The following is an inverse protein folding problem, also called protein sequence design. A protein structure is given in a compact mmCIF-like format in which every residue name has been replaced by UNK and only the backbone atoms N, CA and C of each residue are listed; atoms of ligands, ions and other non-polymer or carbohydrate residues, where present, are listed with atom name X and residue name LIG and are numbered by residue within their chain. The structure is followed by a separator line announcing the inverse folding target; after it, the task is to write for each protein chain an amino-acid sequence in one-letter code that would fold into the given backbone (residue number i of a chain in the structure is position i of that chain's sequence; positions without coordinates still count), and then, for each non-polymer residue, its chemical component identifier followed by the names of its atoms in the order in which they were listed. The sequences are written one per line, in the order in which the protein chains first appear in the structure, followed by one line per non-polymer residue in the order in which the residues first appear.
data_IF_286982425509
#
_entry.id   IF_286982425509
#
_cell.length_a   1.000
_cell.length_b   1.000
_cell.length_c   1.000
_cell.angle_alpha   90.00
_cell.angle_beta   90.00
_cell.angle_gamma   90.00
#
_symmetry.space_group_name_H-M   'P 1'
#
loop_
_entity.id
_entity.type
_entity.pdbx_description
1 polymer ?
#
# COMPACT_ATOMS: atom_id res chain seq x y z
N UNK A 1 -10.00 8.02 -10.13
CA UNK A 1 -9.95 8.24 -8.69
C UNK A 1 -11.53 8.36 -7.96
N UNK A 2 -12.29 8.79 -9.09
CA UNK A 2 -14.12 9.10 -8.41
C UNK A 2 -14.14 7.52 -7.46
N UNK A 3 -14.32 6.42 -9.22
CA UNK A 3 -14.79 5.42 -9.17
C UNK A 3 -14.15 4.56 -7.88
N UNK A 4 -12.84 4.62 -7.40
CA UNK A 4 -12.08 3.77 -6.38
C UNK A 4 -12.21 4.29 -5.27
N UNK A 5 -12.73 6.19 -5.03
CA UNK A 5 -13.34 6.42 -3.71
C UNK A 5 -14.60 5.44 -3.22
N UNK A 6 -16.04 5.88 -4.68
CA UNK A 6 -16.48 5.75 -4.08
C UNK A 6 -17.10 4.03 -3.59
N UNK A 7 -16.13 3.18 -4.66
CA UNK A 7 -16.55 1.97 -4.17
C UNK A 7 -15.36 1.57 -3.26
N UNK A 8 -15.19 2.20 -2.90
CA UNK A 8 -14.05 1.87 -0.93
C UNK A 8 -14.88 2.45 -0.62
N UNK A 9 -15.56 3.52 -0.37
CA UNK A 9 -16.74 3.75 0.51
C UNK A 9 -17.65 2.66 0.87
N UNK A 10 -18.26 2.53 -0.12
CA UNK A 10 -19.66 1.48 -0.39
C UNK A 10 -19.41 0.26 0.40
N UNK A 11 -18.11 -0.46 0.23
CA UNK A 11 -17.46 -1.32 0.34
C UNK A 11 -17.59 -1.07 2.50
N UNK A 12 -17.00 0.08 2.62
CA UNK A 12 -16.54 0.02 3.95
C UNK A 12 -18.09 0.34 4.87
N UNK A 13 -19.05 0.81 4.22
CA UNK A 13 -20.61 0.94 4.75
C UNK A 13 -21.29 -0.36 4.38
N UNK A 14 -20.88 -1.43 3.75
CA UNK A 14 -21.44 -2.74 3.84
C UNK A 14 -20.91 -3.29 4.85
N UNK A 15 -19.91 -3.32 5.30
CA UNK A 15 -19.38 -4.28 6.25
C UNK A 15 -19.60 -3.48 7.57
N UNK A 16 -19.97 -2.11 7.90
CA UNK A 16 -20.52 -1.47 9.12
C UNK A 16 -21.84 -1.79 9.25
N UNK A 17 -22.51 -1.91 8.37
CA UNK A 17 -23.88 -2.64 8.24
C UNK A 17 -24.07 -3.48 8.53
N UNK A 18 -23.20 -4.54 8.53
CA UNK A 18 -23.40 -6.05 9.43
C UNK A 18 -22.70 -6.55 10.23
N UNK A 19 -22.19 -4.71 11.43
CA UNK A 19 -21.93 -4.90 12.56
C UNK A 19 -20.09 -5.12 12.18
N UNK A 20 -19.71 -5.07 11.24
CA UNK A 20 -18.10 -5.11 11.47
C UNK A 20 -17.50 -3.75 11.79
N UNK A 21 -16.47 -4.33 12.52
CA UNK A 21 -15.37 -2.91 13.20
C UNK A 21 -14.41 -3.09 11.96
N UNK A 22 -14.36 -1.96 11.13
CA UNK A 22 -13.34 -2.05 9.93
C UNK A 22 -11.77 -0.92 10.23
N UNK A 23 -10.66 -1.89 10.19
CA UNK A 23 -9.56 -1.70 10.16
C UNK A 23 -9.16 -1.29 8.55
N UNK A 24 -9.06 0.11 8.20
CA UNK A 24 -8.22 0.68 6.92
C UNK A 24 -6.82 0.02 6.82
N UNK A 25 -6.17 -0.67 5.94
CA UNK A 25 -5.07 -0.86 5.86
C UNK A 25 -4.17 -0.07 4.83
N UNK A 26 -3.23 0.52 4.72
CA UNK A 26 -2.77 1.24 3.68
C UNK A 26 -1.59 0.35 3.21
N UNK A 27 -1.39 -0.30 2.25
CA UNK A 27 -0.59 -0.70 1.74
C UNK A 27 1.13 -0.07 1.71
N UNK A 28 1.90 -0.93 1.55
CA UNK A 28 3.42 -0.66 1.50
C UNK A 28 3.55 0.32 -0.36
N UNK A 29 4.63 0.76 -0.17
CA UNK A 29 4.80 1.55 -1.40
C UNK A 29 5.37 0.57 -2.53
N UNK A 30 5.06 0.72 -3.50
CA UNK A 30 5.88 0.39 -4.62
C UNK A 30 7.50 0.25 -4.75
N UNK A 31 8.56 -0.57 -4.98
CA UNK A 31 9.54 -0.31 -5.08
C UNK A 31 9.78 -0.08 -6.52
N UNK A 32 9.31 1.59 -7.47
CA UNK A 32 9.21 1.56 -8.87
C UNK A 32 10.19 1.31 -9.96
N UNK A 33 11.44 1.29 -9.12
CA UNK A 33 13.25 1.25 -10.10
C UNK A 33 12.81 -0.15 -10.24
N UNK A 34 12.79 -1.19 -9.31
CA UNK A 34 12.63 -2.46 -8.98
C UNK A 34 11.76 -2.91 -10.09
N UNK A 35 10.55 -2.74 -9.68
CA UNK A 35 9.47 -3.12 -10.30
C UNK A 35 9.91 -2.26 -12.37
N UNK A 36 10.44 -1.59 -12.51
CA UNK A 36 10.39 -1.33 -14.20
C UNK A 36 11.58 -2.22 -14.84
N UNK A 37 12.45 -2.83 -13.79
CA UNK A 37 13.56 -3.37 -14.14
C UNK A 37 12.96 -4.32 -14.18
N UNK A 38 12.31 -5.14 -13.64
CA UNK A 38 11.67 -6.28 -13.50
C UNK A 38 10.61 -6.68 -15.01
N UNK A 39 10.24 -5.71 -14.98
CA UNK A 39 9.66 -5.65 -16.41
C UNK A 39 10.11 -5.46 -17.49
N UNK A 40 11.50 -4.92 -17.73
CA UNK A 40 12.61 -4.92 -18.74
C UNK A 40 13.12 -6.40 -19.05
N UNK A 41 13.01 -6.87 -18.15
CA UNK A 41 14.13 -8.73 -18.04
C UNK A 41 12.61 -9.17 -18.46
N UNK A 42 11.52 -9.00 -17.94
CA UNK A 42 10.24 -9.99 -18.31
C UNK A 42 10.14 -9.82 -20.07
N UNK A 43 10.56 -9.04 -20.78
CA UNK A 43 10.57 -8.88 -22.23
C UNK A 43 10.05 -7.88 -22.80
N UNK A 44 9.45 -6.65 -21.78
CA UNK A 44 8.41 -5.72 -22.08
C UNK A 44 10.02 -5.34 -22.80
N UNK A 45 9.24 -3.98 -23.89
CA UNK A 45 10.28 -3.41 -24.74
C UNK A 45 10.05 -1.86 -23.91
N UNK A 46 11.38 -1.12 -23.72
CA UNK A 46 11.45 0.14 -23.28
C UNK A 46 10.28 1.19 -23.91
N UNK A 47 10.06 0.68 -25.19
CA UNK A 47 9.26 1.81 -26.08
C UNK A 47 7.78 1.51 -25.55
N UNK A 48 7.49 0.39 -25.30
CA UNK A 48 6.02 0.08 -24.12
C UNK A 48 5.92 0.82 -23.32
N UNK A 49 7.25 0.59 -22.47
CA UNK A 49 7.12 0.95 -21.28
C UNK A 49 6.80 2.45 -21.47
N UNK A 50 7.55 3.60 -21.89
CA UNK A 50 7.79 4.45 -22.01
C UNK A 50 6.36 5.26 -23.08
N UNK A 51 5.52 4.82 -23.22
CA UNK A 51 3.97 4.58 -23.80
C UNK A 51 2.88 5.04 -22.39
N UNK A 52 3.53 3.96 -21.68
CA UNK A 52 2.57 4.02 -19.72
C UNK A 52 3.71 4.86 -19.31
N UNK A 53 4.56 5.12 -18.79
CA UNK A 53 5.21 5.49 -17.82
C UNK A 53 6.11 6.73 -17.98
N UNK A 54 5.28 8.06 -17.54
CA UNK A 54 5.94 9.22 -17.98
C UNK A 54 7.02 9.06 -17.13
N UNK A 55 7.29 9.28 -15.79
CA UNK A 55 8.01 9.04 -15.34
C UNK A 55 8.10 8.30 -13.46
N UNK A 56 9.10 7.84 -13.60
CA UNK A 56 9.31 6.95 -11.74
C UNK A 56 8.09 7.77 -10.71
N UNK A 57 8.38 8.98 -10.65
CA UNK A 57 8.26 9.93 -9.80
C UNK A 57 6.51 10.06 -10.01
N UNK A 58 6.10 10.57 -11.08
CA UNK A 58 4.66 10.01 -11.52
C UNK A 58 3.88 8.72 -11.12
N UNK A 59 4.23 7.51 -11.35
CA UNK A 59 4.00 6.41 -11.22
C UNK A 59 3.82 6.62 -9.70
N UNK A 60 4.78 6.56 -8.60
CA UNK A 60 4.95 6.69 -7.04
C UNK A 60 3.89 7.78 -6.79
N UNK A 61 3.77 9.04 -7.09
CA UNK A 61 2.25 9.34 -6.84
C UNK A 61 1.14 8.95 -7.09
N UNK A 62 0.77 8.59 -8.15
CA UNK A 62 0.01 7.81 -8.81
C UNK A 62 -0.48 6.86 -7.58
N UNK A 63 0.09 5.76 -7.30
CA UNK A 63 -0.19 4.83 -6.33
C UNK A 63 -0.02 5.86 -5.05
N UNK A 64 0.53 6.20 -4.42
CA UNK A 64 0.35 7.38 -3.25
C UNK A 64 -0.73 7.60 -2.84
N UNK A 65 -1.25 8.70 -4.26
CA UNK A 65 -2.75 8.96 -4.18
C UNK A 65 -3.86 7.88 -3.90
N UNK A 66 -3.80 6.68 -4.12
CA UNK A 66 -4.46 5.63 -3.85
C UNK A 66 -5.14 5.09 -2.56
N UNK A 67 -3.85 5.50 -1.06
CA UNK A 67 -3.49 4.94 -0.23
C UNK A 67 -4.14 6.28 0.59
N UNK A 68 -3.99 7.71 -0.14
CA UNK A 68 -4.04 8.97 0.51
C UNK A 68 -5.81 9.26 0.37
N UNK A 69 -6.55 8.49 -0.62
CA UNK A 69 -8.02 8.54 -0.42
C UNK A 69 -8.50 7.21 0.28
N UNK A 70 -7.74 6.10 0.32
CA UNK A 70 -8.35 5.14 1.53
C UNK A 70 -8.43 5.61 2.97
N UNK A 71 -7.17 6.44 3.22
CA UNK A 71 -6.62 7.01 4.44
C UNK A 71 -8.20 8.02 5.15
N UNK A 72 -8.13 9.11 3.84
CA UNK A 72 -9.26 10.06 3.88
C UNK A 72 -10.95 9.32 3.98
N UNK A 73 -11.11 7.98 3.47
CA UNK A 73 -12.62 7.67 3.05
C UNK A 73 -12.58 6.81 5.24
N UNK A 74 -11.66 6.11 5.31
CA UNK A 74 -11.79 5.53 6.66
C UNK A 74 -11.72 6.60 7.61
N UNK A 75 -11.24 7.73 7.79
CA UNK A 75 -11.09 8.72 8.55
C UNK A 75 -12.24 9.44 8.76
N UNK A 76 -13.32 9.97 7.29
CA UNK A 76 -14.85 10.05 7.23
C UNK A 76 -15.82 9.07 7.58
N UNK A 77 -15.64 8.04 7.86
CA UNK A 77 -16.03 6.86 8.08
C UNK A 77 -15.66 5.97 9.40
N UNK A 78 -15.24 6.34 10.22
CA UNK A 78 -14.54 6.03 11.69
C UNK A 78 -13.66 5.25 11.74
N UNK A 79 -13.48 4.35 10.67
CA UNK A 79 -12.47 3.75 10.71
C UNK A 79 -10.95 3.25 10.99
N UNK A 80 -10.60 2.77 11.94
CA UNK A 80 -9.01 2.35 11.92
C UNK A 80 -8.39 2.30 11.20
N UNK A 81 -6.74 2.95 11.25
CA UNK A 81 -6.04 3.19 9.98
C UNK A 81 -4.57 2.19 10.54
N UNK A 82 -4.49 1.45 9.85
CA UNK A 82 -2.70 0.79 10.02
C UNK A 82 -2.06 1.05 8.35
N UNK A 83 -1.52 1.22 8.78
CA UNK A 83 -0.94 2.15 7.52
C UNK A 83 0.73 1.21 7.68
N UNK A 84 0.88 0.44 6.29
CA UNK A 84 2.41 0.29 6.41
C UNK A 84 2.99 0.52 5.52
N UNK A 85 2.52 1.64 4.80
CA UNK A 85 3.54 2.52 3.70
C UNK A 85 4.13 4.17 4.32
N UNK A 86 4.17 4.17 6.13
CA UNK A 86 5.07 4.65 6.68
C UNK A 86 6.01 3.94 7.38
N UNK A 87 5.54 2.51 7.71
CA UNK A 87 6.97 2.14 7.95
C UNK A 87 7.94 1.90 6.99
N UNK A 88 7.44 1.47 6.15
CA UNK A 88 8.63 1.26 4.19
C UNK A 88 9.26 2.57 4.31
N UNK A 89 8.92 3.59 4.43
CA UNK A 89 8.64 4.61 3.92
C UNK A 89 10.16 5.27 5.33
N UNK A 90 10.08 4.77 6.22
CA UNK A 90 11.25 5.29 7.23
C UNK A 90 12.24 4.21 6.87
N UNK A 91 12.60 3.23 6.15
CA UNK A 91 13.80 2.47 6.07
C UNK A 91 14.21 3.53 5.24
N UNK A 92 15.78 3.13 5.39
CA UNK A 92 17.01 3.76 4.63
C UNK A 92 16.81 3.48 3.30
N UNK A 93 16.66 2.03 3.53
CA UNK A 93 17.02 1.28 2.10
C UNK A 93 15.61 0.70 1.88
N UNK A 94 14.62 0.69 1.44
CA UNK A 94 13.91 -0.14 1.29
C UNK A 94 13.41 -1.39 0.24
N UNK A 95 14.55 -0.84 -1.00
CA UNK A 95 14.98 -2.25 -1.77
C UNK A 95 15.40 -3.67 -1.32
N UNK A 96 15.68 -3.52 -0.14
CA UNK A 96 16.25 -4.88 0.68
C UNK A 96 14.93 -5.22 1.46
N UNK A 97 13.71 -5.24 1.04
CA UNK A 97 12.64 -5.50 1.83
C UNK A 97 11.86 -5.95 1.01
N UNK A 98 12.17 -6.10 -0.43
CA UNK A 98 10.95 -6.47 -2.02
C UNK A 98 11.87 -7.35 -2.39
N UNK A 99 10.68 -8.34 -2.76
CA UNK A 99 11.39 -9.34 -3.79
C UNK A 99 11.81 -8.50 -5.17
N UNK A 100 12.57 -9.25 -6.52
CA UNK A 100 13.00 -9.01 -7.32
C UNK A 100 11.95 -8.39 -8.14
N UNK A 101 10.50 -8.27 -8.28
CA UNK A 101 9.75 -7.73 -8.78
C UNK A 101 9.19 -6.17 -8.16
N UNK A 102 10.00 -5.83 -7.03
CA UNK A 102 9.56 -4.34 -6.81
C UNK A 102 8.28 -4.00 -6.28
N UNK A 103 7.48 -4.89 -6.15
CA UNK A 103 5.93 -5.28 -5.75
C UNK A 103 5.76 -6.10 -4.10
N UNK A 104 6.48 -7.02 -4.29
CA UNK A 104 5.82 -8.14 -3.14
C UNK A 104 7.27 -8.13 -2.28
N UNK A 105 6.83 -7.84 -1.27
CA UNK A 105 7.47 -8.33 0.11
C UNK A 105 8.29 -9.26 -0.08
N UNK A 106 9.74 -9.45 0.51
CA UNK A 106 10.58 -10.34 0.78
C UNK A 106 10.36 -11.05 2.14
N UNK A 107 11.16 -12.08 3.01
CA UNK A 107 10.67 -12.06 3.82
C UNK A 107 11.48 -11.30 4.99
N UNK A 108 12.11 -10.33 4.91
CA UNK A 108 12.56 -9.08 5.45
C UNK A 108 11.09 -8.20 5.72
N UNK A 109 10.96 -8.17 4.70
CA UNK A 109 9.34 -7.60 4.49
C UNK A 109 8.00 -8.07 4.84
N UNK A 110 8.16 -8.92 4.77
CA UNK A 110 6.73 -9.73 5.80
C UNK A 110 7.26 -9.50 7.28
N UNK A 111 8.34 -10.10 7.87
CA UNK A 111 8.42 -9.50 8.89
C UNK A 111 8.33 -8.33 9.47
N UNK A 112 8.24 -7.47 8.69
CA UNK A 112 8.19 -5.77 9.13
C UNK A 112 6.50 -5.42 8.90
N UNK A 113 6.17 -5.93 8.28
CA UNK A 113 4.39 -6.17 8.03
C UNK A 113 4.07 -6.32 9.36
N UNK A 114 4.65 -7.97 9.72
CA UNK A 114 3.66 -8.85 11.02
C UNK A 114 4.07 -8.21 12.01
N UNK A 115 5.26 -7.12 12.22
CA UNK A 115 5.73 -5.79 13.06
C UNK A 115 4.45 -5.29 13.76
N UNK A 116 4.60 -4.70 12.68
CA UNK A 116 3.54 -3.68 12.49
C UNK A 116 1.67 -3.78 12.82
N UNK A 117 1.46 -5.16 12.62
CA UNK A 117 0.22 -5.44 13.00
C UNK A 117 0.53 -6.13 14.48
N UNK A 118 1.61 -7.01 14.78
CA UNK A 118 1.69 -7.46 16.65
C UNK A 118 0.86 -6.20 17.10
N UNK A 119 1.78 -4.95 16.82
CA UNK A 119 2.18 -3.75 17.68
C UNK A 119 0.11 -2.92 17.44
N UNK A 120 -0.32 -2.99 16.23
CA UNK A 120 -1.57 -2.56 16.16
C UNK A 120 -2.35 -3.45 16.96
N UNK A 121 -2.60 -4.55 17.21
CA UNK A 121 -3.39 -5.68 17.98
C UNK A 121 -3.26 -5.21 19.40
N UNK A 122 -1.80 -4.84 19.49
CA UNK A 122 -1.43 -5.28 20.85
C UNK A 122 -1.74 -4.07 21.70
N UNK A 123 -1.98 -2.90 20.91
CA UNK A 123 -2.78 -1.28 21.80
C UNK A 123 -3.93 -1.38 21.29
N UNK A 124 -4.59 -2.09 20.30
CA UNK A 124 -6.32 -2.29 20.56
C UNK A 124 -6.82 -2.79 21.80
N UNK A 125 -6.00 -4.08 22.04
CA UNK A 125 -5.99 -4.64 23.31
C UNK A 125 -5.62 -3.70 24.22
N UNK A 126 -5.24 -3.10 24.54
CA UNK A 126 -4.62 -2.37 25.62
C UNK A 126 -3.39 -2.85 26.30
N UNK A 127 -2.72 -3.55 25.66
CA UNK A 127 -1.47 -4.48 26.02
C UNK A 127 -0.60 -3.25 26.14
N UNK A 128 -0.17 -2.23 25.17
CA UNK A 128 0.78 -1.66 25.24
C UNK A 128 0.19 0.16 25.63
#
# INVERSE_FOLDING_TARGET
PQDFKKNYEDMIHLLQEKGAAVTSVIAPPIAIEMYLSHLLESGISRQVMSEYVNSVQQMQDEYAGYGDIMRAVAKENGCEILSLRESFLALGDMKAYYSKDGMHPNEAGYALIRGDFEKYFASAAGII
#
